data_IF_616567919110
#
_entry.id   IF_616567919110
#
_cell.length_a   1.000
_cell.length_b   1.000
_cell.length_c   1.000
_cell.angle_alpha   90.00
_cell.angle_beta   90.00
_cell.angle_gamma   90.00
#
_symmetry.space_group_name_H-M   'P 1'
#
loop_
_entity.id
_entity.type
_entity.pdbx_description
1 polymer ?
#
# COMPACT_ATOMS: atom_id res chain seq x y z
N UNK A 1 14.81 4.07 22.48
CA UNK A 1 14.97 2.88 21.05
C UNK A 1 14.21 3.53 19.47
N UNK A 2 14.86 4.20 19.52
CA UNK A 2 14.07 4.29 17.47
C UNK A 2 14.37 2.80 17.32
N UNK A 3 13.19 3.14 16.66
CA UNK A 3 12.58 1.46 15.20
C UNK A 3 13.65 1.42 14.34
N UNK A 4 14.25 0.12 14.42
CA UNK A 4 14.89 0.06 13.28
C UNK A 4 14.75 0.32 11.45
N UNK A 5 13.53 0.26 11.73
CA UNK A 5 12.68 0.21 10.34
C UNK A 5 11.31 1.20 10.51
N UNK A 6 10.96 1.62 9.72
CA UNK A 6 10.05 2.76 9.80
C UNK A 6 7.98 1.70 10.11
N UNK A 7 7.90 2.24 10.74
CA UNK A 7 6.28 1.58 11.42
C UNK A 7 5.70 1.00 9.99
N UNK A 8 4.22 0.20 9.43
CA UNK A 8 3.63 -0.01 8.28
C UNK A 8 2.34 0.93 8.65
N UNK A 9 2.01 1.16 7.50
CA UNK A 9 0.69 2.22 7.20
C UNK A 9 -0.21 1.02 6.64
N UNK A 10 -1.00 0.40 7.56
CA UNK A 10 -1.78 -0.69 7.59
C UNK A 10 -3.21 0.75 7.62
N UNK A 11 -4.16 -0.28 6.09
CA UNK A 11 -5.29 0.38 6.07
C UNK A 11 -6.31 -1.22 5.45
N UNK A 12 -7.47 -0.62 5.91
CA UNK A 12 -8.61 -1.67 5.33
C UNK A 12 -8.86 -2.35 3.78
N UNK A 13 -7.32 -1.85 3.03
CA UNK A 13 -7.92 -2.56 1.72
C UNK A 13 -6.25 -3.24 1.59
N UNK A 14 -5.83 -4.54 1.44
CA UNK A 14 -4.90 -5.08 1.50
C UNK A 14 -4.14 -4.55 0.36
N UNK A 15 -4.16 -4.52 -0.96
CA UNK A 15 -3.59 -4.25 -2.08
C UNK A 15 -2.97 -3.17 -1.77
N UNK A 16 -3.76 -1.48 -1.38
CA UNK A 16 -3.42 -0.44 -1.05
C UNK A 16 -2.42 -0.14 0.10
N UNK A 17 -2.56 -1.56 1.10
CA UNK A 17 -1.76 -1.26 2.14
C UNK A 17 -0.28 -1.80 1.81
N UNK A 18 -0.23 -2.52 1.14
CA UNK A 18 0.99 -3.34 0.35
C UNK A 18 1.97 -2.16 -0.20
N UNK A 19 1.08 -1.38 -1.31
CA UNK A 19 1.60 -0.42 -1.93
C UNK A 19 2.44 0.64 -0.82
N UNK A 20 1.16 0.40 -0.10
CA UNK A 20 1.97 1.92 0.97
C UNK A 20 3.46 1.24 1.73
N UNK A 21 3.48 0.59 1.31
CA UNK A 21 5.34 -0.34 2.02
C UNK A 21 6.39 0.44 1.52
N UNK A 22 6.19 1.35 0.58
CA UNK A 22 6.82 1.77 -0.01
C UNK A 22 6.02 3.66 -0.54
N UNK A 23 6.21 4.82 0.40
CA UNK A 23 5.97 5.95 0.40
C UNK A 23 6.68 7.52 0.18
N UNK A 24 6.45 7.98 0.02
CA UNK A 24 7.10 9.54 -0.33
C UNK A 24 7.91 9.10 -1.78
N UNK A 25 7.29 8.69 -2.88
CA UNK A 25 7.93 8.06 -4.49
C UNK A 25 8.13 9.18 -5.41
N UNK A 26 7.82 10.67 -5.11
CA UNK A 26 8.67 11.86 -5.52
C UNK A 26 9.64 12.58 -4.61
N UNK A 27 9.88 12.11 -3.27
CA UNK A 27 10.17 13.27 -2.72
C UNK A 27 11.56 11.53 -1.98
N UNK A 28 11.76 11.66 -0.96
CA UNK A 28 12.58 10.73 0.07
C UNK A 28 11.96 9.43 0.07
N UNK A 29 12.33 8.09 -0.67
CA UNK A 29 11.39 7.34 -0.18
C UNK A 29 11.50 6.44 0.86
N UNK A 30 10.37 5.78 1.45
CA UNK A 30 10.28 5.99 2.44
C UNK A 30 9.69 3.91 2.62
N UNK A 31 11.30 3.37 2.61
CA UNK A 31 10.99 1.55 2.03
C UNK A 31 10.67 0.87 3.41
N UNK A 32 9.68 0.44 3.90
CA UNK A 32 9.20 -0.47 5.01
C UNK A 32 9.37 -2.03 4.56
N UNK A 33 9.76 -2.42 3.78
CA UNK A 33 10.22 -3.58 3.11
C UNK A 33 11.61 -4.01 2.82
N UNK A 34 12.53 -3.17 3.50
CA UNK A 34 13.86 -3.34 2.34
C UNK A 34 14.70 -4.64 2.46
N UNK A 35 14.13 -5.84 3.36
CA UNK A 35 14.86 -6.86 3.91
C UNK A 35 13.98 -8.21 4.11
N UNK A 36 14.15 -9.02 3.73
CA UNK A 36 13.00 -10.15 3.82
C UNK A 36 12.18 -10.69 4.97
N UNK A 37 13.06 -10.54 6.07
CA UNK A 37 12.05 -10.23 7.02
C UNK A 37 11.13 -9.60 7.27
N UNK A 38 11.52 -8.32 6.70
CA UNK A 38 10.16 -7.08 6.85
C UNK A 38 9.23 -7.34 5.80
N UNK A 39 8.82 -8.00 5.18
CA UNK A 39 8.27 -8.53 4.11
C UNK A 39 7.31 -10.05 5.07
N UNK A 40 7.71 -10.66 5.95
CA UNK A 40 7.55 -11.72 6.81
C UNK A 40 6.55 -11.05 7.96
N UNK A 41 7.19 -9.95 8.23
CA UNK A 41 6.67 -9.22 9.32
C UNK A 41 5.05 -9.00 9.05
N UNK A 42 5.62 -7.76 7.88
CA UNK A 42 4.03 -7.34 7.04
C UNK A 42 3.34 -8.38 7.13
N UNK A 43 3.49 -9.33 6.21
CA UNK A 43 2.48 -10.89 5.82
C UNK A 43 1.49 -10.60 6.94
N UNK A 44 2.66 -11.40 7.85
CA UNK A 44 1.63 -11.91 9.03
C UNK A 44 0.92 -10.31 10.13
N UNK A 45 1.52 -9.35 9.92
CA UNK A 45 0.36 -8.38 10.40
C UNK A 45 -0.83 -8.28 9.81
N UNK A 46 -0.61 -8.73 8.08
CA UNK A 46 -1.92 -9.04 7.47
C UNK A 46 -2.63 -9.70 6.96
N UNK A 47 -2.48 -10.50 7.95
CA UNK A 47 -3.40 -12.37 8.40
C UNK A 47 -2.74 -13.01 7.10
N UNK A 48 -1.34 -12.96 6.66
CA UNK A 48 -0.99 -13.67 6.00
C UNK A 48 0.22 -14.50 5.99
N UNK A 49 0.51 -14.53 7.41
CA UNK A 49 1.51 -15.23 7.67
C UNK A 49 2.64 -16.64 7.17
N UNK A 50 3.34 -16.45 7.39
CA UNK A 50 4.97 -16.99 6.46
C UNK A 50 5.89 -17.73 7.12
N UNK A 51 6.27 -18.66 7.23
CA UNK A 51 7.82 -19.14 8.01
C UNK A 51 8.79 -18.22 7.51
N UNK A 52 9.23 -17.98 6.25
CA UNK A 52 10.12 -17.56 5.74
C UNK A 52 10.14 -16.92 4.38
N UNK A 53 10.92 -15.99 3.98
CA UNK A 53 11.27 -15.35 3.14
C UNK A 53 12.68 -14.80 1.96
N UNK A 54 12.76 -15.57 1.20
CA UNK A 54 14.04 -15.35 0.13
C UNK A 54 14.20 -14.18 -0.07
N UNK A 55 15.38 -13.30 -0.54
CA UNK A 55 15.58 -12.56 -1.52
C UNK A 55 14.98 -12.26 -3.05
N UNK A 56 14.95 -13.35 -3.72
CA UNK A 56 14.11 -13.40 -4.95
C UNK A 56 12.57 -13.13 -4.64
N UNK A 57 11.80 -14.03 -3.22
CA UNK A 57 10.23 -13.62 -3.16
C UNK A 57 10.46 -11.89 -2.73
N UNK A 58 11.02 -11.96 -2.05
CA UNK A 58 11.24 -10.16 -1.41
C UNK A 58 11.24 -9.17 -2.94
N UNK A 59 11.96 -9.64 -3.82
CA UNK A 59 11.73 -9.06 -5.35
C UNK A 59 10.61 -9.30 -5.95
N UNK A 60 10.09 -10.80 -5.93
CA UNK A 60 9.01 -10.76 -6.74
C UNK A 60 7.82 -10.30 -6.19
N UNK A 61 7.66 -9.77 -4.76
CA UNK A 61 6.67 -8.85 -3.97
C UNK A 61 6.90 -7.98 -4.35
N UNK A 62 8.28 -7.15 -4.43
CA UNK A 62 8.52 -5.61 -4.77
C UNK A 62 7.61 -5.31 -6.40
N UNK A 63 8.23 -6.11 -7.42
CA UNK A 63 7.17 -6.46 -8.76
C UNK A 63 6.11 -6.38 -8.83
N UNK A 64 5.33 -7.21 -7.83
CA UNK A 64 4.19 -6.67 -7.40
C UNK A 64 3.49 -5.43 -7.34
N UNK A 65 4.26 -4.94 -5.98
CA UNK A 65 4.17 -3.87 -5.01
C UNK A 65 4.17 -2.89 -6.49
N UNK A 66 5.01 -2.35 -7.09
CA UNK A 66 5.37 -1.88 -7.88
C UNK A 66 4.19 -1.75 -9.31
N UNK A 67 3.97 -2.72 -9.81
CA UNK A 67 2.89 -3.57 -10.86
C UNK A 67 1.47 -2.70 -10.19
N UNK A 68 1.15 -3.21 -8.97
CA UNK A 68 -0.20 -2.78 -8.09
C UNK A 68 -0.06 -1.14 -8.26
N UNK A 69 0.89 -0.52 -8.32
CA UNK A 69 1.29 0.93 -8.03
C UNK A 69 0.67 1.60 -8.73
N UNK A 70 1.18 1.25 -10.05
CA UNK A 70 1.18 1.82 -11.39
C UNK A 70 -0.27 1.49 -12.01
N UNK A 71 -1.19 -0.02 -12.04
CA UNK A 71 -2.32 -0.18 -12.37
C UNK A 71 -3.20 0.47 -11.41
N UNK A 72 -3.17 0.86 -9.94
CA UNK A 72 -3.76 1.93 -8.87
C UNK A 72 -3.71 3.21 -9.71
N UNK A 73 -2.74 3.97 -9.69
CA UNK A 73 -1.96 5.05 -10.22
C UNK A 73 -3.09 5.46 -11.82
N UNK A 74 -2.86 4.47 -12.85
CA UNK A 74 -3.79 4.93 -13.89
C UNK A 74 -5.28 4.67 -13.96
N UNK A 75 -6.00 4.11 -13.22
CA UNK A 75 -7.25 3.79 -12.25
C UNK A 75 -7.56 4.80 -11.80
N UNK A 76 -7.04 5.64 -10.71
CA UNK A 76 -7.57 6.74 -10.62
C UNK A 76 -6.81 7.90 -10.99
N UNK A 77 -6.80 7.86 -12.17
CA UNK A 77 -6.02 8.68 -13.03
C UNK A 77 -7.57 8.82 -14.57
N UNK A 78 -8.38 7.60 -14.27
CA UNK A 78 -8.92 7.07 -15.65
C UNK A 78 -8.23 7.10 -16.81
N UNK A 79 -7.13 6.60 -16.99
CA UNK A 79 -5.97 6.07 -17.71
C UNK A 79 -6.32 4.95 -17.94
N UNK A 80 -5.81 4.37 -19.27
CA UNK A 80 -5.69 2.96 -19.46
C UNK A 80 -4.89 2.36 -18.40
N UNK A 81 -5.22 1.24 -17.97
CA UNK A 81 -3.78 -0.21 -17.09
C UNK A 81 -2.76 0.26 -18.02
N UNK A 82 -1.55 -0.23 -17.45
CA UNK A 82 -0.63 -0.05 -17.95
C UNK A 82 -0.29 -1.85 -18.26
N UNK A 83 -0.33 -2.59 -19.43
CA UNK A 83 -0.36 -4.08 -19.59
C UNK A 83 0.43 -4.82 -19.21
N UNK A 84 1.80 -4.39 -19.12
CA UNK A 84 2.85 -5.15 -18.12
C UNK A 84 2.24 -5.39 -16.69
N UNK A 85 1.83 -4.12 -16.29
CA UNK A 85 1.24 -4.33 -14.69
C UNK A 85 0.14 -5.12 -14.48
N UNK A 86 -0.61 -4.72 -15.27
CA UNK A 86 -2.12 -5.79 -15.75
C UNK A 86 -1.31 -7.33 -15.80
N UNK A 87 -0.15 -7.88 -16.18
CA UNK A 87 0.11 -8.84 -16.13
C UNK A 87 0.39 -9.42 -15.20
N UNK A 88 1.36 -8.61 -14.83
CA UNK A 88 2.30 -9.32 -13.37
C UNK A 88 1.03 -9.27 -11.95
N UNK A 89 0.42 -8.47 -11.97
CA UNK A 89 -0.93 -9.10 -11.04
C UNK A 89 -1.82 -10.07 -11.33
N UNK A 90 -2.03 -10.49 -12.71
CA UNK A 90 -2.73 -11.48 -13.34
C UNK A 90 -2.08 -12.76 -12.89
N UNK A 91 -0.59 -12.90 -13.45
CA UNK A 91 0.13 -14.18 -13.16
C UNK A 91 0.21 -14.22 -12.06
N UNK A 92 0.25 -13.68 -10.61
CA UNK A 92 0.84 -13.79 -9.37
C UNK A 92 -0.31 -13.76 -8.68
N UNK A 93 -1.89 -13.81 -9.13
CA UNK A 93 -3.17 -14.19 -8.49
C UNK A 93 -3.45 -15.41 -8.90
N UNK A 94 -2.80 -15.90 -10.19
CA UNK A 94 -2.95 -17.49 -10.16
C UNK A 94 -1.87 -18.49 -9.66
N UNK A 95 -1.10 -17.90 -9.58
CA UNK A 95 0.08 -18.66 -8.93
C UNK A 95 0.01 -19.61 -7.48
N UNK A 96 -0.76 -18.76 -6.76
CA UNK A 96 -0.94 -19.51 -5.35
C UNK A 96 -2.12 -20.47 -5.33
N UNK A 97 -2.43 -20.94 -3.61
CA UNK A 97 -2.98 -21.73 -3.92
C UNK A 97 -3.72 -21.70 -2.17
N UNK A 98 -3.89 -20.13 -2.07
CA UNK A 98 -4.88 -18.99 -0.99
C UNK A 98 -6.57 -19.79 -0.97
N UNK A 99 -6.40 -20.13 0.39
CA UNK A 99 -8.35 -20.66 0.25
C UNK A 99 -9.18 -19.39 1.08
N UNK A 100 -9.61 -18.84 0.90
CA UNK A 100 -10.63 -18.20 2.12
C UNK A 100 -11.44 -18.84 3.57
N UNK A 101 -11.71 -18.88 3.82
CA UNK A 101 -11.97 -19.88 5.19
C UNK A 101 -13.09 -19.15 5.89
N UNK A 102 -14.29 -19.40 6.39
CA UNK A 102 -15.04 -18.84 7.75
C UNK A 102 -14.48 -19.48 8.96
N UNK A 103 -14.42 -18.52 9.86
CA UNK A 103 -14.15 -18.81 11.18
C UNK A 103 -15.15 -19.38 11.96
N UNK A 104 -15.47 -20.16 13.35
CA UNK A 104 -16.17 -20.29 14.05
C UNK A 104 -17.15 -19.13 14.72
N UNK A 105 -16.04 -17.65 14.61
CA UNK A 105 -16.08 -16.09 14.96
C UNK A 105 -16.72 -15.60 14.12
N UNK A 106 -17.23 -15.88 12.98
CA UNK A 106 -18.15 -15.72 11.58
C UNK A 106 -17.11 -14.14 10.86
N UNK A 107 -15.36 -14.93 11.31
CA UNK A 107 -14.45 -13.95 10.04
C UNK A 107 -13.95 -14.14 9.35
N UNK A 108 -14.03 -14.11 8.30
CA UNK A 108 -12.59 -14.57 6.98
C UNK A 108 -11.11 -14.60 7.20
N UNK A 109 -10.53 -15.61 6.74
CA UNK A 109 -9.24 -15.66 7.12
C UNK A 109 -8.70 -16.59 5.78
N UNK A 110 -7.85 -16.29 5.75
CA UNK A 110 -6.96 -17.16 4.51
C UNK A 110 -6.11 -17.92 5.18
N UNK A 111 -6.59 -18.87 3.91
CA UNK A 111 -5.36 -20.35 4.59
C UNK A 111 -4.35 -20.75 3.14
N UNK A 112 -3.27 -20.24 3.72
CA UNK A 112 -1.90 -20.10 2.90
C UNK A 112 -2.12 -22.02 2.81
N UNK A 113 -1.32 -22.52 1.54
CA UNK A 113 -1.59 -24.02 1.09
C UNK A 113 -0.62 -24.43 1.36
N UNK A 114 -0.99 -25.77 1.53
CA UNK A 114 0.30 -26.55 1.88
C UNK A 114 1.30 -26.83 3.47
N UNK A 115 2.07 -27.82 3.58
CA UNK A 115 2.93 -27.79 5.03
C UNK A 115 4.20 -26.90 4.73
N UNK A 116 4.15 -26.27 4.04
CA UNK A 116 4.99 -24.51 4.02
C UNK A 116 4.11 -23.30 3.31
N UNK A 117 4.01 -23.10 4.13
CA UNK A 117 2.95 -21.45 3.28
C UNK A 117 3.93 -20.89 2.57
N UNK A 118 4.10 -20.88 1.70
CA UNK A 118 4.73 -19.69 0.53
C UNK A 118 4.48 -17.90 0.37
N UNK A 119 5.72 -17.79 0.39
CA UNK A 119 5.50 -15.68 0.11
C UNK A 119 4.36 -15.89 -1.62
N UNK A 120 4.34 -17.10 -2.25
CA UNK A 120 3.54 -16.83 -3.26
C UNK A 120 2.19 -17.22 -3.37
N UNK A 121 1.65 -17.91 -2.07
CA UNK A 121 0.39 -17.73 -1.53
C UNK A 121 0.39 -16.65 -1.13
N UNK A 122 0.57 -15.85 0.00
CA UNK A 122 0.42 -14.64 -0.25
C UNK A 122 0.81 -13.47 -0.63
N UNK A 123 0.98 -13.37 -1.76
CA UNK A 123 1.30 -12.79 -3.11
C UNK A 123 0.04 -12.81 -3.96
N UNK A 124 -0.32 -14.06 -3.85
CA UNK A 124 -1.70 -13.79 -5.12
C UNK A 124 -2.88 -13.62 -4.21
N UNK A 125 -3.20 -13.77 -2.97
CA UNK A 125 -4.02 -12.68 -2.05
C UNK A 125 -4.32 -11.62 -2.58
N UNK A 126 -2.70 -11.05 -2.22
CA UNK A 126 -2.61 -9.78 -2.60
C UNK A 126 -2.90 -9.07 -3.99
N UNK A 127 -2.78 -9.87 -4.63
CA UNK A 127 -2.85 -9.66 -6.13
C UNK A 127 -4.47 -9.77 -6.32
N UNK A 128 -4.70 -10.59 -5.75
CA UNK A 128 -6.70 -10.91 -6.34
C UNK A 128 -7.16 -9.53 -5.19
N UNK A 129 -6.90 -9.36 -4.00
CA UNK A 129 -7.58 -8.38 -3.60
C UNK A 129 -7.39 -6.79 -4.60
N UNK A 130 -5.86 -6.82 -5.22
CA UNK A 130 -5.80 -5.67 -6.21
C UNK A 130 -6.85 -6.02 -7.48
N UNK A 131 -7.23 -7.08 -7.80
CA UNK A 131 -7.80 -7.41 -9.14
C UNK A 131 -9.15 -6.50 -8.73
N UNK A 132 -9.72 -7.24 -7.60
CA UNK A 132 -11.36 -6.53 -6.65
C UNK A 132 -11.17 -5.24 -6.56
N UNK A 133 -10.48 -4.51 -6.60
CA UNK A 133 -10.10 -2.61 -5.77
C UNK A 133 -9.76 -2.67 -7.24
N UNK A 134 -9.57 -2.70 -8.19
CA UNK A 134 -9.18 -2.15 -9.75
C UNK A 134 -10.39 -2.22 -10.62
N UNK A 135 -10.93 -3.62 -10.77
CA UNK A 135 -12.22 -3.83 -11.22
C UNK A 135 -13.58 -3.32 -10.89
N UNK A 136 -13.56 -2.38 -9.42
CA UNK A 136 -14.80 -1.81 -8.93
C UNK A 136 -15.21 -2.85 -8.20
N UNK A 137 -15.13 -3.92 -7.78
CA UNK A 137 -16.45 -4.54 -7.19
C UNK A 137 -16.15 -4.32 -5.45
N UNK A 138 -15.19 -3.59 -5.18
CA UNK A 138 -15.25 -2.92 -3.99
C UNK A 138 -15.90 -1.49 -3.47
N UNK A 139 -17.04 -1.39 -2.55
CA UNK A 139 -17.39 -0.06 -2.32
C UNK A 139 -16.40 1.19 -2.26
N UNK A 140 -15.89 2.19 -3.11
CA UNK A 140 -14.60 2.33 -3.38
C UNK A 140 -14.57 3.93 -3.75
N UNK A 141 -13.25 4.72 -3.48
CA UNK A 141 -12.53 4.92 -4.87
C UNK A 141 -11.35 4.77 -4.75
N UNK A 142 -10.11 4.43 -5.74
CA UNK A 142 -9.01 4.76 -5.99
C UNK A 142 -8.99 6.44 -6.25
N UNK A 143 -7.67 6.88 -5.75
CA UNK A 143 -7.38 8.37 -5.50
C UNK A 143 -5.58 8.58 -5.39
N UNK A 144 -4.81 9.46 -5.55
CA UNK A 144 -3.87 9.86 -5.42
C UNK A 144 -3.74 10.42 -3.74
N UNK A 145 -2.59 9.99 -3.24
CA UNK A 145 -2.55 11.47 -2.31
C UNK A 145 -1.88 12.74 -2.89
N UNK A 146 -2.17 13.79 -2.38
CA UNK A 146 -2.27 15.21 -2.67
C UNK A 146 -0.84 15.64 -2.51
N UNK A 147 -0.32 14.96 -1.34
CA UNK A 147 1.41 15.56 -1.23
C UNK A 147 1.97 15.37 -1.91
N UNK A 148 3.13 16.43 -2.75
CA UNK A 148 3.63 16.66 -3.42
C UNK A 148 4.86 15.69 -3.80
N UNK A 149 5.18 15.10 -2.30
CA UNK A 149 6.23 13.66 -1.90
C UNK A 149 6.12 12.64 -2.41
N UNK A 150 4.57 12.36 -2.43
CA UNK A 150 4.03 11.27 -2.12
C UNK A 150 3.64 10.89 -2.82
N UNK A 151 2.80 10.68 -3.77
CA UNK A 151 1.78 10.38 -4.32
C UNK A 151 1.26 9.46 -4.83
N UNK A 152 1.39 8.48 -3.57
CA UNK A 152 0.97 7.26 -3.25
C UNK A 152 -0.52 6.68 -3.75
N UNK A 153 -1.15 5.98 -4.52
CA UNK A 153 -2.32 5.21 -5.22
C UNK A 153 -3.03 5.06 -3.29
N UNK A 154 -3.95 5.33 -2.82
CA UNK A 154 -4.67 4.92 -2.03
C UNK A 154 -6.26 4.56 -2.82
N UNK A 155 -6.59 3.35 -1.46
CA UNK A 155 -8.52 3.28 -1.22
C UNK A 155 -8.83 3.92 -0.62
N UNK A 156 -9.92 5.17 -1.36
CA UNK A 156 -10.79 5.52 -0.31
C UNK A 156 -11.95 5.12 -0.26
N UNK A 157 -12.33 4.55 1.32
CA UNK A 157 -13.22 3.92 2.04
C UNK A 157 -14.37 4.70 2.82
N UNK A 158 -13.63 6.15 2.91
CA UNK A 158 -14.57 6.81 3.36
C UNK A 158 -15.97 7.48 3.12
N UNK A 159 -17.37 7.58 3.79
CA UNK A 159 -18.40 8.18 3.53
C UNK A 159 -18.32 9.54 1.87
N UNK A 160 -17.87 10.23 2.54
CA UNK A 160 -17.50 11.70 1.08
C UNK A 160 -17.28 10.91 0.15
N UNK A 161 -15.98 10.14 -0.02
CA UNK A 161 -14.88 9.82 -0.91
C UNK A 161 -14.00 10.79 -1.72
N UNK A 162 -13.78 11.54 -0.34
CA UNK A 162 -13.02 13.19 -0.65
C UNK A 162 -11.81 13.18 -0.14
N UNK A 163 -11.26 11.71 0.42
CA UNK A 163 -9.79 11.99 1.47
C UNK A 163 -8.86 12.23 0.40
N UNK A 164 -8.05 13.40 0.52
CA UNK A 164 -6.91 13.86 0.43
C UNK A 164 -5.15 13.47 0.36
N UNK A 165 -5.59 12.57 1.66
CA UNK A 165 -4.32 11.87 1.96
C UNK A 165 -4.31 10.37 2.07
N UNK A 166 -3.27 10.08 1.46
CA UNK A 166 -3.40 8.14 1.87
C UNK A 166 -3.56 7.75 3.02
N UNK A 167 -2.96 8.54 4.35
CA UNK A 167 -2.69 8.69 5.35
C UNK A 167 -3.15 9.98 5.83
N UNK A 168 -3.64 10.56 7.15
CA UNK A 168 -3.84 11.44 7.99
C UNK A 168 -2.96 11.59 8.55
N UNK A 169 -2.79 10.40 9.46
CA UNK A 169 -1.42 11.45 10.53
C UNK A 169 0.25 11.06 10.03
N UNK A 170 0.37 10.81 8.95
CA UNK A 170 1.52 11.11 8.28
C UNK A 170 1.66 12.42 7.00
N UNK A 171 0.69 11.87 5.74
CA UNK A 171 0.79 13.00 5.16
C UNK A 171 0.28 13.98 5.35
N UNK A 172 -0.93 13.77 6.08
CA UNK A 172 -2.33 15.16 6.39
C UNK A 172 -1.11 15.70 7.33
N UNK A 173 -0.28 15.35 8.45
CA UNK A 173 -0.22 16.23 9.65
C UNK A 173 0.94 16.97 9.19
N UNK A 174 2.01 15.64 8.01
CA UNK A 174 3.17 16.62 7.46
C UNK A 174 2.86 17.82 6.60
N UNK A 175 1.64 18.01 6.15
CA UNK A 175 1.12 19.23 5.05
C UNK A 175 0.22 20.12 5.92
N UNK A 176 -0.39 19.98 6.75
CA UNK A 176 -0.66 20.41 7.75
C UNK A 176 0.59 21.37 8.39
N UNK A 177 1.48 21.14 8.83
CA UNK A 177 3.15 21.59 9.77
C UNK A 177 3.42 22.52 8.28
N UNK A 178 3.74 22.32 7.25
CA UNK A 178 4.25 23.17 6.15
C UNK A 178 3.70 23.82 6.26
N UNK A 179 2.22 23.76 5.90
CA UNK A 179 1.71 24.95 5.54
C UNK A 179 1.57 26.14 6.68
N UNK A 180 1.69 25.74 7.84
CA UNK A 180 2.14 26.49 9.17
C UNK A 180 3.34 27.43 9.29
N UNK A 181 4.48 26.30 9.11
CA UNK A 181 5.18 26.98 8.04
C UNK A 181 5.86 27.69 7.35
N UNK A 182 5.57 27.90 6.31
CA UNK A 182 5.02 28.86 5.22
C UNK A 182 4.23 30.27 5.62
N UNK A 183 3.35 29.87 6.39
CA UNK A 183 2.56 31.29 7.15
C UNK A 183 3.02 31.98 8.30
N UNK A 184 4.49 30.95 8.90
CA UNK A 184 4.79 31.68 9.87
C UNK A 184 5.98 32.84 9.68
N UNK A 185 6.41 32.06 8.30
CA UNK A 185 7.84 32.52 7.42
C UNK A 185 7.47 33.82 6.97
N UNK A 186 6.22 33.83 6.43
CA UNK A 186 5.39 35.00 5.90
C UNK A 186 5.50 36.19 6.66
N UNK A 187 4.77 35.74 7.57
CA UNK A 187 4.37 36.80 8.76
C UNK A 187 5.74 37.32 9.18
N UNK A 188 6.67 36.70 9.13
CA UNK A 188 8.32 37.13 10.07
C UNK A 188 8.65 37.95 8.69
N UNK A 189 8.65 37.63 7.45
CA UNK A 189 9.25 38.44 6.47
C UNK A 189 8.47 40.04 6.49
N UNK A 190 7.22 40.17 6.43
CA UNK A 190 6.49 41.36 6.67
C UNK A 190 6.65 42.17 7.71
N UNK A 191 6.83 41.48 8.83
CA UNK A 191 7.25 42.17 10.32
C UNK A 191 8.79 42.79 9.88
N UNK A 192 9.90 42.35 9.27
CA UNK A 192 11.01 42.93 9.00
C UNK A 192 11.03 43.37 7.91
N UNK A 193 10.13 44.01 6.76
CA UNK A 193 10.30 44.75 5.69
C UNK A 193 9.51 45.89 6.20
N UNK A 194 8.85 46.33 7.93
CA UNK A 194 8.01 47.26 7.90
C UNK A 194 9.10 47.83 9.14
#
# INVERSE_FOLDING_TARGET
MRAEFPAFRLGKVLATSFTATLTERQGDPVERIPVPRRLVDWLAVSGLAVDSCTPAQLDLARELRESIHAAATAAALRDALPAAAVQVINDRSAQGRAAAVLTPEGERRWLLGGSTAGVEDALSVVAADAISVIAGERDGKLALCASPTCRAAFFDTSQSRTRKWCDMNTCGNRQKKARFNANANAREREHRSA
#
